data_IF_112535033149
#
_entry.id   IF_112535033149
#
_cell.length_a   1.000
_cell.length_b   1.000
_cell.length_c   1.000
_cell.angle_alpha   90.00
_cell.angle_beta   90.00
_cell.angle_gamma   90.00
#
_symmetry.space_group_name_H-M   'P 1'
#
loop_
_entity.id
_entity.type
_entity.pdbx_description
1 polymer ?
#
# COMPACT_ATOMS: atom_id res chain seq x y z
N UNK A 1 -12.95 34.79 14.51
CA UNK A 1 -14.92 33.76 14.30
C UNK A 1 -13.66 32.21 14.32
N UNK A 2 -14.18 31.95 15.61
CA UNK A 2 -13.11 30.50 16.15
C UNK A 2 -13.44 29.27 15.17
N UNK A 3 -12.35 28.77 14.38
CA UNK A 3 -13.42 27.79 13.70
C UNK A 3 -13.68 26.34 14.76
N UNK A 4 -14.98 26.38 14.26
CA UNK A 4 -15.96 24.94 15.19
C UNK A 4 -15.63 24.07 13.70
N UNK A 5 -14.91 22.74 14.56
CA UNK A 5 -14.86 21.35 13.92
C UNK A 5 -16.37 20.90 14.33
N UNK A 6 -16.75 19.78 13.12
CA UNK A 6 -17.64 19.12 13.21
C UNK A 6 -17.68 17.82 12.94
N UNK A 7 -18.58 17.17 13.63
CA UNK A 7 -18.31 15.02 13.44
C UNK A 7 -18.32 15.19 11.81
N UNK A 8 -17.67 16.04 10.64
CA UNK A 8 -17.70 15.42 9.47
C UNK A 8 -16.33 15.97 8.51
N UNK A 9 -15.71 16.81 9.84
CA UNK A 9 -14.09 17.60 9.34
C UNK A 9 -13.26 16.30 9.12
N UNK A 10 -12.47 16.15 8.15
CA UNK A 10 -11.66 15.04 8.15
C UNK A 10 -10.32 15.22 8.54
N UNK A 11 -9.48 14.28 9.14
CA UNK A 11 -8.14 15.06 9.05
C UNK A 11 -7.23 15.32 8.59
N UNK A 12 -7.23 15.19 7.27
CA UNK A 12 -6.74 15.91 6.01
C UNK A 12 -7.13 17.55 6.24
N UNK A 13 -8.67 17.69 6.25
CA UNK A 13 -9.01 19.40 6.14
C UNK A 13 -8.22 20.15 7.64
N UNK A 14 -8.23 18.98 8.37
CA UNK A 14 -7.78 19.81 9.93
C UNK A 14 -6.13 19.93 9.36
N UNK A 15 -6.08 18.98 9.25
CA UNK A 15 -3.72 19.26 9.02
C UNK A 15 -3.35 20.56 7.99
N UNK A 16 -4.52 20.68 6.88
CA UNK A 16 -4.45 21.56 6.22
C UNK A 16 -4.67 23.19 7.19
N UNK A 17 -5.56 23.20 7.21
CA UNK A 17 -6.00 24.36 8.40
C UNK A 17 -4.92 24.43 9.52
N UNK A 18 -4.06 23.48 9.93
CA UNK A 18 -3.59 23.97 11.31
C UNK A 18 -2.17 24.46 10.02
N UNK A 19 -2.00 23.81 9.36
CA UNK A 19 -0.67 24.42 8.74
C UNK A 19 -0.79 25.66 8.15
N UNK A 20 -1.76 25.90 7.90
CA UNK A 20 -2.08 27.00 6.99
C UNK A 20 -1.76 28.15 8.74
N UNK A 21 -2.97 28.35 9.29
CA UNK A 21 -3.40 28.86 10.29
C UNK A 21 -2.38 29.09 11.43
N UNK A 22 -1.67 28.11 11.52
CA UNK A 22 -0.76 28.56 12.78
C UNK A 22 0.76 27.44 12.33
N UNK A 23 1.15 26.94 12.12
CA UNK A 23 2.69 26.13 11.70
C UNK A 23 3.63 27.46 10.70
N UNK A 24 2.73 27.35 9.50
CA UNK A 24 3.25 28.00 8.54
C UNK A 24 3.70 29.11 8.79
N UNK A 25 2.76 29.84 9.17
CA UNK A 25 3.47 31.76 10.04
C UNK A 25 3.76 31.40 11.22
N UNK A 26 4.31 30.86 11.65
CA UNK A 26 5.10 30.42 13.17
C UNK A 26 6.73 30.16 12.27
N UNK A 27 6.85 29.39 11.64
CA UNK A 27 8.08 28.68 11.20
C UNK A 27 8.35 29.79 10.34
N UNK A 28 7.76 30.75 9.28
CA UNK A 28 7.92 31.75 8.53
C UNK A 28 8.59 32.80 9.21
N UNK A 29 7.85 33.31 10.20
CA UNK A 29 8.35 34.25 11.43
C UNK A 29 9.30 33.99 12.14
N UNK A 30 9.89 32.25 12.40
CA UNK A 30 11.10 32.47 12.85
C UNK A 30 12.14 32.47 12.10
N UNK A 31 12.19 31.61 11.70
CA UNK A 31 13.05 31.68 10.28
C UNK A 31 12.72 32.25 9.14
N UNK A 32 13.20 33.49 9.05
CA UNK A 32 12.60 34.02 7.54
C UNK A 32 13.78 33.60 6.51
N UNK A 33 13.37 33.22 5.25
CA UNK A 33 13.82 32.56 3.70
C UNK A 33 13.93 31.25 4.52
N UNK A 34 13.95 30.07 5.07
CA UNK A 34 14.30 28.68 5.22
C UNK A 34 12.92 28.15 4.11
N UNK A 35 13.47 27.33 3.36
CA UNK A 35 12.40 26.54 2.71
C UNK A 35 12.15 25.52 3.12
N UNK A 36 10.72 25.22 3.22
CA UNK A 36 10.20 24.17 3.79
C UNK A 36 8.65 23.61 3.06
N UNK A 37 8.92 22.28 3.29
CA UNK A 37 7.68 21.26 2.86
C UNK A 37 6.61 21.03 3.89
N UNK A 38 5.67 20.90 3.68
CA UNK A 38 4.57 20.57 4.91
C UNK A 38 3.37 19.59 3.80
N UNK A 39 2.62 18.37 5.12
CA UNK A 39 1.51 17.95 4.34
C UNK A 39 0.81 16.93 5.48
N UNK A 40 -0.22 16.42 4.71
CA UNK A 40 -0.36 15.10 6.12
C UNK A 40 -0.29 13.51 5.31
N UNK A 41 1.17 13.19 5.59
CA UNK A 41 1.95 12.13 5.13
C UNK A 41 2.17 11.17 6.06
N UNK A 42 2.66 9.87 5.87
CA UNK A 42 2.91 8.55 6.76
C UNK A 42 1.56 8.03 6.94
N UNK A 43 1.45 7.70 8.54
CA UNK A 43 0.44 6.93 9.38
C UNK A 43 -0.64 7.03 9.19
N UNK A 44 -1.60 6.68 9.62
CA UNK A 44 -3.08 7.04 9.67
C UNK A 44 -4.28 6.67 8.91
N UNK A 45 -5.26 6.33 8.95
CA UNK A 45 -6.53 6.02 7.92
C UNK A 45 -6.73 7.06 7.81
N UNK A 46 -6.79 8.48 8.15
CA UNK A 46 -6.86 10.01 7.48
C UNK A 46 -6.20 10.09 6.30
N UNK A 47 -4.76 10.00 6.19
CA UNK A 47 -4.20 10.07 4.92
C UNK A 47 -4.20 8.73 3.81
N UNK A 48 -5.57 7.85 3.75
CA UNK A 48 -5.97 7.35 2.91
C UNK A 48 -7.44 7.63 2.44
N UNK A 49 -7.90 8.96 3.73
CA UNK A 49 -9.02 9.32 3.31
C UNK A 49 -10.38 8.41 3.95
N UNK A 50 -9.97 7.53 4.70
CA UNK A 50 -11.07 6.49 5.17
C UNK A 50 -11.21 6.58 6.96
N UNK A 51 -10.57 8.10 7.45
CA UNK A 51 -11.02 8.24 8.62
C UNK A 51 -12.57 8.53 8.85
N UNK A 52 -13.05 7.76 9.87
CA UNK A 52 -14.98 7.82 10.33
C UNK A 52 -14.30 8.41 11.79
N UNK A 53 -15.85 8.57 12.22
CA UNK A 53 -15.86 9.00 13.43
C UNK A 53 -15.46 8.33 14.57
N UNK A 54 -15.55 6.81 14.40
CA UNK A 54 -14.78 5.41 14.95
C UNK A 54 -13.67 5.71 14.89
N UNK A 55 -12.53 6.30 13.96
CA UNK A 55 -11.15 5.79 14.24
C UNK A 55 -10.48 7.52 14.29
N UNK A 56 -11.39 8.26 15.24
CA UNK A 56 -10.97 9.69 15.76
C UNK A 56 -10.25 9.33 17.36
N UNK A 57 -10.56 8.54 17.53
CA UNK A 57 -10.23 7.90 19.01
C UNK A 57 -8.97 7.34 19.65
N UNK A 58 -8.09 7.14 18.52
CA UNK A 58 -7.22 6.60 18.33
C UNK A 58 -6.20 7.47 17.41
N UNK A 59 -5.25 8.08 17.83
CA UNK A 59 -3.70 8.57 17.52
C UNK A 59 -4.14 10.20 16.94
N UNK A 60 -5.77 10.33 16.65
CA UNK A 60 -6.36 11.42 15.53
C UNK A 60 -6.16 13.17 16.71
N UNK A 61 -5.96 13.89 15.56
CA UNK A 61 -5.51 15.65 15.87
C UNK A 61 -4.77 16.36 15.20
N UNK A 62 -4.32 17.66 15.82
CA UNK A 62 -3.28 18.12 15.15
C UNK A 62 -2.12 17.49 14.46
N UNK A 63 -2.07 17.10 13.79
CA UNK A 63 -0.96 16.32 12.62
C UNK A 63 -0.54 16.64 11.80
N UNK A 64 0.57 17.18 11.33
CA UNK A 64 1.27 17.05 9.78
C UNK A 64 2.78 16.59 9.92
N UNK A 65 3.36 16.38 8.69
CA UNK A 65 4.61 16.65 8.23
C UNK A 65 5.18 17.66 8.03
N UNK A 66 6.59 18.07 8.09
CA UNK A 66 6.66 19.17 8.43
C UNK A 66 8.46 18.71 7.69
N UNK A 67 8.66 19.32 6.62
CA UNK A 67 9.98 18.86 5.94
C UNK A 67 11.14 20.55 5.80
N UNK A 68 12.33 20.15 6.17
CA UNK A 68 13.52 21.18 6.29
C UNK A 68 14.59 20.44 5.94
N UNK A 69 15.09 21.55 5.40
CA UNK A 69 17.17 20.75 5.49
C UNK A 69 17.55 20.48 7.08
N UNK A 70 18.48 19.17 6.56
CA UNK A 70 18.36 18.51 7.71
C UNK A 70 19.51 18.98 9.21
N UNK A 71 20.44 20.27 8.67
CA UNK A 71 20.80 20.90 9.58
C UNK A 71 19.94 21.74 10.73
N UNK A 72 18.37 22.30 9.76
CA UNK A 72 17.88 22.90 10.52
C UNK A 72 16.53 22.15 11.26
N UNK A 73 16.23 20.74 11.41
CA UNK A 73 15.52 20.01 11.89
C UNK A 73 15.16 20.30 13.37
N UNK A 74 16.59 20.35 14.00
CA UNK A 74 16.60 20.15 15.69
C UNK A 74 15.73 21.24 15.97
N UNK A 75 16.48 22.46 15.41
CA UNK A 75 15.88 23.72 15.59
C UNK A 75 14.31 24.60 15.77
N UNK A 76 14.11 24.07 14.35
CA UNK A 76 12.40 24.25 13.95
C UNK A 76 11.48 23.04 14.74
N UNK A 77 11.70 22.28 14.90
CA UNK A 77 11.03 21.27 16.21
C UNK A 77 10.92 21.63 17.72
N UNK A 78 12.28 22.07 18.35
CA UNK A 78 12.67 22.57 19.15
C UNK A 78 11.59 24.32 19.59
N UNK A 79 12.04 25.20 18.64
CA UNK A 79 10.90 26.19 18.35
C UNK A 79 9.21 26.08 18.19
N UNK A 80 8.84 24.76 17.82
CA UNK A 80 7.33 24.33 17.47
C UNK A 80 7.47 24.18 18.67
N UNK A 81 8.12 23.01 19.44
CA UNK A 81 7.62 23.05 20.96
C UNK A 81 7.60 23.84 22.07
N UNK A 82 7.99 24.83 21.24
CA UNK A 82 7.62 26.13 22.85
C UNK A 82 6.31 27.09 21.73
N UNK A 83 6.58 27.35 20.88
CA UNK A 83 5.38 28.44 20.27
C UNK A 83 4.30 27.82 19.79
N UNK A 84 4.09 26.85 19.94
CA UNK A 84 2.86 26.17 19.59
C UNK A 84 1.75 26.39 20.80
N UNK A 85 0.63 27.22 20.10
CA UNK A 85 -0.28 27.64 21.40
C UNK A 85 -0.84 25.89 22.27
N UNK A 86 -1.76 26.36 23.25
CA UNK A 86 -2.15 25.34 23.83
C UNK A 86 -3.16 24.09 23.06
N UNK A 87 -3.94 25.24 22.08
CA UNK A 87 -5.24 24.11 21.38
C UNK A 87 -5.01 25.67 19.53
N UNK A 88 -6.04 24.76 19.29
CA UNK A 88 -6.29 25.05 17.93
C UNK A 88 -7.54 24.35 17.34
N UNK A 89 -8.76 25.22 16.65
CA UNK A 89 -10.29 24.69 16.32
C UNK A 89 -10.99 23.76 17.68
N UNK A 90 -10.27 24.27 18.93
CA UNK A 90 -11.21 23.31 20.06
C UNK A 90 -10.19 21.85 20.33
N UNK A 91 -9.44 21.49 19.75
CA UNK A 91 -8.15 20.74 20.01
C UNK A 91 -7.40 20.70 20.49
N UNK A 92 -6.37 20.26 21.37
CA UNK A 92 -5.32 19.96 22.11
C UNK A 92 -4.09 19.79 21.09
N UNK A 93 -3.16 20.63 20.66
CA UNK A 93 -2.19 20.79 20.07
C UNK A 93 -0.80 19.49 20.37
N UNK A 94 -1.43 19.35 22.22
CA UNK A 94 -0.44 18.48 22.69
C UNK A 94 -1.06 17.28 23.33
N UNK A 95 -0.76 16.17 22.58
CA UNK A 95 -1.83 14.50 22.91
C UNK A 95 -1.07 13.53 22.84
N UNK A 96 -1.49 12.19 23.67
CA UNK A 96 -0.33 11.37 23.67
C UNK A 96 -1.14 10.67 22.61
N UNK A 97 -0.39 9.98 21.78
CA UNK A 97 -0.71 8.22 21.04
C UNK A 97 -0.91 7.46 22.33
N UNK A 98 -1.79 6.19 21.64
CA UNK A 98 -1.87 4.82 22.73
C UNK A 98 -1.11 4.74 23.18
N UNK A 99 0.53 4.55 22.72
CA UNK A 99 1.52 3.83 22.93
C UNK A 99 2.44 4.75 23.79
N UNK A 100 2.07 6.02 23.72
CA UNK A 100 2.70 7.61 24.12
C UNK A 100 2.10 7.80 26.22
N UNK A 101 3.15 8.18 26.92
CA UNK A 101 2.66 8.60 28.29
C UNK A 101 2.59 9.80 28.61
N UNK A 102 3.42 10.63 27.50
CA UNK A 102 3.35 12.29 27.56
C UNK A 102 2.80 12.80 26.66
N UNK A 103 1.97 13.91 26.53
CA UNK A 103 1.53 14.36 25.52
C UNK A 103 2.72 15.25 25.24
N UNK A 104 2.69 15.01 23.43
CA UNK A 104 3.59 16.24 22.67
C UNK A 104 2.51 16.55 21.40
N UNK A 105 3.53 17.71 21.00
CA UNK A 105 2.86 18.07 19.61
C UNK A 105 3.52 16.92 18.62
N UNK A 106 2.79 17.11 17.31
CA UNK A 106 2.08 15.76 16.37
C UNK A 106 2.63 16.76 15.08
N UNK A 107 3.11 17.99 15.30
CA UNK A 107 3.97 18.59 14.20
C UNK A 107 5.32 18.00 14.22
N UNK A 108 5.40 16.81 12.85
CA UNK A 108 6.73 15.95 12.76
C UNK A 108 7.88 16.41 11.93
N UNK A 109 8.95 17.03 12.97
CA UNK A 109 9.59 17.88 11.52
C UNK A 109 11.03 16.54 11.15
N UNK A 110 10.88 16.94 9.86
CA UNK A 110 12.10 16.17 9.16
C UNK A 110 12.77 16.67 8.40
N UNK A 111 13.95 15.94 7.48
CA UNK A 111 14.32 16.54 6.40
C UNK A 111 13.44 15.31 5.22
N UNK A 112 13.47 15.71 4.11
CA UNK A 112 12.75 14.70 2.98
C UNK A 112 12.98 13.30 3.25
N UNK A 113 14.89 13.03 2.67
CA UNK A 113 15.52 12.15 2.95
C UNK A 113 15.48 10.75 3.84
N UNK A 114 15.26 11.52 5.31
CA UNK A 114 15.07 10.88 6.42
C UNK A 114 13.65 10.20 6.84
N UNK A 115 12.28 10.88 6.39
CA UNK A 115 11.66 10.71 6.31
C UNK A 115 11.11 9.44 4.97
N UNK A 116 11.77 9.31 3.84
CA UNK A 116 11.53 8.63 3.06
C UNK A 116 11.94 7.22 3.48
N UNK A 117 13.69 7.33 4.25
CA UNK A 117 14.37 6.05 4.82
C UNK A 117 13.46 5.14 5.71
N UNK A 118 12.75 6.49 6.58
CA UNK A 118 11.96 5.49 7.71
C UNK A 118 10.72 4.66 7.25
N UNK A 119 10.16 5.41 6.26
CA UNK A 119 9.59 4.88 5.11
C UNK A 119 9.24 3.69 4.41
N UNK A 120 10.75 3.75 3.89
CA UNK A 120 10.65 2.97 2.34
C UNK A 120 12.17 1.85 2.61
N UNK A 121 12.54 2.07 3.43
CA UNK A 121 14.08 1.85 3.89
C UNK A 121 15.53 2.46 3.03
N UNK A 122 14.97 3.03 2.04
CA UNK A 122 15.94 4.07 1.01
C UNK A 122 15.39 4.93 0.48
N UNK A 123 16.31 5.67 -0.41
CA UNK A 123 15.91 7.11 -0.59
C UNK A 123 15.55 6.75 -2.21
N UNK A 124 14.47 7.37 -2.91
CA UNK A 124 14.14 6.87 -3.58
C UNK A 124 14.36 7.67 -4.77
N UNK A 125 14.69 9.10 -4.88
CA UNK A 125 15.16 10.16 -5.42
C UNK A 125 16.71 9.62 -5.66
N UNK A 126 17.41 9.06 -5.45
CA UNK A 126 18.68 8.53 -5.84
C UNK A 126 18.54 7.28 -6.93
N UNK A 127 17.22 7.38 -7.29
CA UNK A 127 17.38 5.75 -8.20
C UNK A 127 16.73 4.53 -7.40
N UNK A 128 16.22 3.64 -7.76
CA UNK A 128 15.18 2.42 -7.42
C UNK A 128 15.85 1.58 -7.81
N UNK A 129 16.54 0.37 -7.65
CA UNK A 129 16.93 -0.57 -7.75
C UNK A 129 15.95 -1.84 -7.88
N UNK A 130 15.55 -2.45 -8.96
CA UNK A 130 14.30 -3.92 -8.64
C UNK A 130 14.51 -4.51 -7.38
N UNK A 131 15.41 -4.95 -6.53
CA UNK A 131 15.28 -5.38 -5.41
C UNK A 131 14.78 -4.10 -4.62
N UNK A 132 15.12 -3.09 -4.67
CA UNK A 132 14.69 -2.02 -3.53
C UNK A 132 12.85 -1.85 -4.34
N UNK A 133 12.62 -1.88 -5.23
CA UNK A 133 11.06 -2.38 -5.64
C UNK A 133 10.61 -2.84 -4.90
N UNK A 134 10.97 -4.47 -5.00
CA UNK A 134 10.23 -6.02 -4.70
C UNK A 134 10.41 -5.70 -2.62
N UNK A 135 11.24 -4.59 -2.49
CA UNK A 135 11.14 -5.13 -0.77
C UNK A 135 10.22 -4.09 -0.41
N UNK A 136 9.60 -2.62 -1.67
CA UNK A 136 8.51 -1.94 -0.95
C UNK A 136 7.34 -2.86 -0.30
N UNK A 137 6.46 -2.49 0.54
CA UNK A 137 5.09 -2.67 0.70
C UNK A 137 4.03 -1.83 -0.15
N UNK A 138 2.65 -1.95 -0.56
CA UNK A 138 2.09 -1.18 -0.87
C UNK A 138 1.80 -0.31 0.28
N UNK A 139 1.34 -0.36 1.72
CA UNK A 139 1.40 0.63 2.72
C UNK A 139 2.28 1.37 2.47
N UNK A 140 3.59 1.25 2.74
CA UNK A 140 4.87 2.34 2.73
C UNK A 140 4.63 2.88 1.71
N UNK A 141 4.52 2.74 0.89
CA UNK A 141 4.03 3.59 -0.95
C UNK A 141 2.98 4.35 -0.35
N UNK A 142 2.21 4.26 -0.29
CA UNK A 142 0.69 4.66 0.38
C UNK A 142 1.36 5.93 1.21
N UNK A 143 1.86 5.74 2.37
CA UNK A 143 2.49 6.49 3.25
C UNK A 143 3.31 8.08 2.66
N UNK A 144 3.77 7.81 1.86
CA UNK A 144 4.85 8.43 1.11
C UNK A 144 3.77 8.99 -0.02
N UNK A 145 3.00 8.47 -1.23
CA UNK A 145 2.08 9.16 -2.25
C UNK A 145 0.32 9.38 -2.00
N UNK A 146 -0.19 9.03 -1.08
CA UNK A 146 -1.70 8.83 -0.92
C UNK A 146 -1.86 10.21 -0.04
N UNK A 147 -1.08 10.38 0.91
CA UNK A 147 -1.54 12.02 2.02
C UNK A 147 -1.19 12.93 0.61
N UNK A 148 -1.62 14.54 1.02
CA UNK A 148 -2.30 15.67 0.24
C UNK A 148 -0.96 16.63 0.86
N UNK A 149 0.19 17.00 0.03
CA UNK A 149 0.83 17.68 -0.16
C UNK A 149 -0.06 19.02 0.07
N UNK A 150 0.56 19.90 1.32
CA UNK A 150 0.16 21.46 1.21
C UNK A 150 1.35 22.69 0.97
N UNK A 151 2.25 22.43 1.36
CA UNK A 151 3.63 23.17 0.36
C UNK A 151 4.98 21.68 0.14
N UNK A 152 5.45 22.58 -0.75
CA UNK A 152 6.34 21.90 -1.75
C UNK A 152 7.26 22.76 -2.20
N UNK A 153 8.18 23.94 -1.40
CA UNK A 153 9.08 24.68 -1.63
C UNK A 153 9.90 24.37 -2.49
N UNK A 154 10.86 23.07 -2.73
CA UNK A 154 11.84 22.82 -3.27
C UNK A 154 10.88 21.84 -4.03
N UNK A 155 10.19 20.85 -4.09
CA UNK A 155 9.80 20.44 -5.02
C UNK A 155 10.07 18.66 -4.95
N UNK A 156 10.68 18.45 -3.56
CA UNK A 156 11.46 17.13 -3.53
C UNK A 156 10.20 16.19 -3.23
N UNK A 157 9.08 16.32 -2.53
CA UNK A 157 8.39 15.43 -1.98
C UNK A 157 7.44 14.87 -3.27
N UNK A 158 7.27 16.16 -4.62
CA UNK A 158 6.78 15.95 -5.97
C UNK A 158 7.59 15.06 -6.87
N UNK A 159 8.99 15.10 -6.78
CA UNK A 159 9.88 14.49 -7.12
C UNK A 159 9.76 12.62 -6.53
N UNK A 160 10.06 12.74 -5.27
CA UNK A 160 9.88 11.34 -4.77
C UNK A 160 8.11 10.40 -5.17
N UNK A 161 6.85 11.30 -5.22
CA UNK A 161 5.74 10.71 -5.26
C UNK A 161 5.50 10.16 -6.69
N UNK A 162 6.47 11.26 -8.01
CA UNK A 162 6.42 11.01 -9.33
C UNK A 162 7.67 9.44 -9.49
N UNK A 163 8.54 9.16 -8.52
CA UNK A 163 9.10 8.16 -8.75
C UNK A 163 8.79 6.90 -8.32
N UNK A 164 7.76 7.08 -6.96
CA UNK A 164 6.86 6.11 -6.81
C UNK A 164 5.53 6.02 -7.59
N UNK A 165 5.30 6.36 -8.39
CA UNK A 165 4.33 6.10 -9.13
C UNK A 165 3.53 5.43 -8.96
N UNK A 166 4.37 4.49 -10.11
CA UNK A 166 4.11 3.08 -10.05
C UNK A 166 5.62 1.85 -10.37
N UNK A 167 5.29 0.56 -10.44
CA UNK A 167 6.57 -0.24 -11.13
C UNK A 167 7.29 0.04 -12.47
N UNK A 168 8.40 0.28 -12.34
CA UNK A 168 8.79 0.06 -13.61
C UNK A 168 8.00 -1.37 -14.82
N UNK A 169 8.18 -1.25 -15.95
CA UNK A 169 7.40 -2.32 -16.66
C UNK A 169 7.94 -3.70 -16.32
N UNK A 170 9.13 -4.10 -16.13
CA UNK A 170 10.11 -5.44 -16.21
C UNK A 170 9.34 -6.09 -14.52
N UNK A 171 9.59 -4.76 -13.62
CA UNK A 171 9.58 -5.35 -12.40
C UNK A 171 7.75 -5.70 -11.86
N UNK A 172 7.28 -4.83 -12.85
CA UNK A 172 5.35 -4.91 -12.72
C UNK A 172 5.30 -6.54 -13.35
N UNK A 173 5.69 -6.92 -14.71
CA UNK A 173 5.53 -7.87 -15.29
C UNK A 173 5.73 -8.91 -14.01
N UNK A 174 6.94 -9.22 -13.75
CA UNK A 174 7.32 -10.46 -12.72
C UNK A 174 6.55 -10.11 -11.39
N UNK A 175 6.35 -9.54 -10.65
CA UNK A 175 5.09 -9.03 -9.71
C UNK A 175 3.64 -9.80 -10.25
N UNK A 176 3.63 -9.28 -11.31
CA UNK A 176 2.02 -10.18 -12.08
C UNK A 176 2.14 -11.77 -12.12
N UNK A 177 3.56 -12.24 -12.80
CA UNK A 177 3.60 -13.98 -13.09
C UNK A 177 4.05 -14.28 -11.60
N UNK A 178 4.51 -13.53 -10.46
CA UNK A 178 3.89 -13.71 -9.07
C UNK A 178 2.89 -14.39 -8.85
N UNK A 179 2.06 -13.36 -8.43
CA UNK A 179 0.60 -13.62 -8.25
C UNK A 179 -0.65 -14.66 -9.47
N UNK A 180 -0.15 -15.52 -10.53
CA UNK A 180 -0.68 -16.15 -11.46
C UNK A 180 0.31 -17.56 -10.74
N UNK A 181 1.81 -17.49 -10.62
CA UNK A 181 2.09 -18.66 -9.89
C UNK A 181 1.72 -18.87 -8.56
N UNK A 182 1.27 -18.52 -7.45
CA UNK A 182 0.95 -18.35 -6.27
C UNK A 182 -0.62 -18.84 -6.56
N UNK A 183 -1.30 -18.32 -7.52
CA UNK A 183 -2.76 -19.16 -7.97
C UNK A 183 -2.54 -20.38 -8.47
N UNK A 184 -1.76 -20.81 -9.23
CA UNK A 184 -1.45 -22.37 -9.85
C UNK A 184 -1.07 -22.64 -8.75
N UNK A 185 -0.26 -22.68 -7.58
CA UNK A 185 0.48 -24.20 -6.34
C UNK A 185 -0.81 -24.11 -6.15
N UNK A 186 -2.13 -23.28 -5.41
CA UNK A 186 -3.05 -23.78 -4.67
C UNK A 186 -4.17 -24.27 -5.26
N UNK A 187 -4.47 -23.51 -6.25
CA UNK A 187 -6.01 -23.35 -7.10
C UNK A 187 -6.57 -25.15 -7.33
N UNK A 188 -5.34 -25.82 -7.67
CA UNK A 188 -6.17 -27.77 -7.35
C UNK A 188 -5.90 -28.16 -6.18
N UNK A 189 -5.63 -27.33 -5.20
CA UNK A 189 -5.09 -28.05 -3.79
C UNK A 189 -6.71 -27.69 -2.63
N UNK A 190 -7.38 -26.67 -3.15
CA UNK A 190 -9.10 -26.13 -2.69
C UNK A 190 -9.54 -27.24 -3.23
N UNK A 191 -10.20 -27.09 -4.60
CA UNK A 191 -10.55 -28.54 -4.77
C UNK A 191 -10.22 -29.78 -4.56
N UNK A 192 -9.30 -30.24 -4.28
CA UNK A 192 -8.97 -31.77 -3.76
C UNK A 192 -9.58 -31.85 -2.24
N UNK A 193 -9.15 -30.64 -1.40
CA UNK A 193 -9.77 -30.77 -0.33
C UNK A 193 -10.90 -30.88 -0.24
N UNK A 194 -11.65 -30.40 -0.42
CA UNK A 194 -13.13 -30.21 -1.04
C UNK A 194 -13.86 -31.54 -1.00
N UNK A 195 -12.88 -32.11 -2.34
CA UNK A 195 -13.29 -33.71 -2.64
C UNK A 195 -12.69 -34.43 -1.66
N UNK A 196 -12.21 -34.50 -0.52
CA UNK A 196 -11.92 -35.02 0.76
C UNK A 196 -12.90 -34.69 2.09
N UNK A 197 -13.36 -34.01 1.66
CA UNK A 197 -14.28 -33.06 2.83
C UNK A 197 -13.97 -32.56 3.82
N UNK A 198 -12.28 -32.18 4.04
CA UNK A 198 -12.05 -31.11 4.16
C UNK A 198 -12.27 -29.73 3.73
N UNK A 199 -13.38 -29.57 4.36
CA UNK A 199 -14.44 -28.09 4.02
C UNK A 199 -13.31 -26.45 5.02
N UNK A 200 -12.75 -26.96 5.91
CA UNK A 200 -12.18 -26.04 6.50
C UNK A 200 -10.75 -25.71 5.83
N UNK A 201 -10.10 -26.50 5.28
CA UNK A 201 -8.69 -26.90 4.65
C UNK A 201 -8.95 -26.33 3.18
N UNK A 202 -9.89 -26.57 2.23
CA UNK A 202 -10.98 -25.90 1.44
C UNK A 202 -10.82 -24.65 1.49
N UNK A 203 -11.48 -23.73 2.57
CA UNK A 203 -11.82 -22.75 2.81
C UNK A 203 -10.46 -21.88 3.28
N UNK A 204 -10.01 -22.62 3.98
CA UNK A 204 -8.21 -21.44 4.03
C UNK A 204 -7.71 -21.51 2.91
N UNK A 205 -7.76 -21.84 1.68
CA UNK A 205 -7.05 -22.14 1.01
C UNK A 205 -8.16 -21.14 -0.18
N UNK A 206 -9.36 -21.23 -0.09
CA UNK A 206 -9.98 -19.93 -0.89
C UNK A 206 -9.91 -18.74 -0.62
N UNK A 207 -9.81 -18.81 0.20
CA UNK A 207 -9.54 -17.27 1.75
C UNK A 207 -8.01 -17.01 0.68
N UNK A 208 -6.71 -17.70 1.13
CA UNK A 208 -5.82 -17.35 0.78
C UNK A 208 -5.95 -17.35 -0.79
N UNK A 209 -6.55 -18.01 -1.51
CA UNK A 209 -6.58 -17.39 -3.39
C UNK A 209 -7.21 -16.39 -4.26
N UNK A 210 -8.81 -15.71 -2.87
CA UNK A 210 -9.13 -14.95 -3.26
C UNK A 210 -8.56 -13.66 -2.89
N UNK A 211 -7.32 -13.21 -1.38
CA UNK A 211 -6.70 -12.35 -1.32
C UNK A 211 -5.88 -12.28 -2.74
N UNK A 212 -5.01 -13.22 -3.11
CA UNK A 212 -4.03 -13.33 -4.44
C UNK A 212 -5.01 -12.91 -5.54
N UNK A 213 -6.39 -13.20 -5.90
CA UNK A 213 -6.97 -12.73 -7.00
C UNK A 213 -6.81 -11.20 -6.43
N UNK A 214 -7.44 -10.72 -5.75
CA UNK A 214 -7.72 -9.24 -5.04
C UNK A 214 -6.45 -8.40 -5.47
N UNK A 215 -5.12 -8.97 -4.81
CA UNK A 215 -4.07 -8.19 -5.50
C UNK A 215 -3.56 -8.23 -6.35
N UNK A 216 -3.41 -9.01 -7.34
CA UNK A 216 -3.69 -8.95 -8.81
C UNK A 216 -4.09 -8.29 -9.33
N UNK A 217 -5.43 -7.81 -8.76
CA UNK A 217 -6.59 -6.43 -9.38
C UNK A 217 -5.65 -5.45 -9.27
N UNK A 218 -5.21 -4.69 -7.74
CA UNK A 218 -4.60 -3.53 -7.23
C UNK A 218 -3.46 -3.50 -8.34
N UNK A 219 -2.36 -5.02 -8.36
CA UNK A 219 -1.53 -4.80 -9.51
C UNK A 219 -2.28 -4.01 -11.01
N UNK A 220 -2.97 -4.79 -11.53
CA UNK A 220 -3.76 -4.24 -13.16
C UNK A 220 -3.90 -2.96 -13.12
N UNK A 221 -4.64 -2.63 -11.93
CA UNK A 221 -4.84 -1.03 -11.81
C UNK A 221 -4.41 -0.10 -11.20
N UNK A 222 -2.87 -0.40 -11.43
CA UNK A 222 -1.47 0.09 -10.63
C UNK A 222 -2.35 1.12 -9.41
N UNK A 223 -2.79 0.19 -8.56
CA UNK A 223 -2.67 0.91 -7.26
C UNK A 223 -2.33 -0.10 -6.28
N UNK A 224 -1.59 0.76 -5.61
CA UNK A 224 -0.72 0.16 -4.28
C UNK A 224 -1.82 0.01 -2.91
N UNK A 225 -1.94 -1.57 -2.66
CA UNK A 225 -2.60 -2.14 -1.77
C UNK A 225 -2.33 -1.30 -0.09
N UNK A 226 -3.21 -0.94 0.20
CA UNK A 226 -3.78 -0.62 1.59
C UNK A 226 -2.94 -2.03 3.18
N UNK A 227 -2.90 -1.77 3.99
CA UNK A 227 -2.47 -2.83 4.86
C UNK A 227 -3.92 -3.48 5.26
N UNK A 228 -3.69 -4.92 5.98
CA UNK A 228 -5.11 -5.60 5.82
C UNK A 228 -6.45 -4.88 6.28
N UNK A 229 -6.19 -4.01 7.32
CA UNK A 229 -7.52 -3.17 7.90
C UNK A 229 -8.21 -2.68 6.45
N UNK A 230 -7.74 -2.31 5.69
CA UNK A 230 -8.38 -1.10 4.65
C UNK A 230 -8.58 -2.25 3.29
N UNK A 231 -7.89 -3.73 2.99
CA UNK A 231 -7.24 -4.23 1.70
C UNK A 231 -8.77 -4.57 0.89
N UNK A 232 -9.75 -4.96 1.69
CA UNK A 232 -10.98 -5.09 1.25
C UNK A 232 -11.85 -4.08 0.46
N UNK A 233 -11.74 -2.55 1.77
CA UNK A 233 -11.98 -1.61 1.55
C UNK A 233 -11.73 -0.86 0.26
N UNK A 234 -10.50 -0.78 0.18
CA UNK A 234 -9.85 -0.04 -1.03
C UNK A 234 -9.72 -1.20 -2.16
N UNK A 235 -10.27 -2.30 -2.21
CA UNK A 235 -10.64 -3.21 -3.20
C UNK A 235 -11.85 -2.79 -3.85
N UNK A 236 -13.09 -3.06 -3.26
CA UNK A 236 -14.11 -2.23 -4.12
C UNK A 236 -14.11 -0.86 -4.28
N UNK A 237 -12.98 0.03 -4.14
CA UNK A 237 -12.98 1.26 -4.83
C UNK A 237 -12.09 1.28 -6.11
N UNK A 238 -11.37 0.05 -6.51
CA UNK A 238 -11.01 -0.28 -7.74
C UNK A 238 -11.61 -0.20 -8.78
N UNK A 239 -11.42 0.55 -10.10
CA UNK A 239 -11.97 0.66 -11.33
C UNK A 239 -12.60 -0.93 -11.80
N UNK A 240 -13.87 -1.21 -12.08
CA UNK A 240 -14.14 -2.48 -11.98
C UNK A 240 -14.73 -3.40 -11.43
N UNK A 241 -14.46 -3.63 -9.79
CA UNK A 241 -14.33 -4.03 -8.69
C UNK A 241 -15.55 -4.77 -8.42
N UNK A 242 -16.74 -3.94 -9.00
CA UNK A 242 -18.21 -4.56 -9.21
C UNK A 242 -18.08 -5.88 -9.50
N UNK A 243 -17.54 -5.72 -11.17
CA UNK A 243 -17.69 -7.28 -11.73
C UNK A 243 -16.78 -8.34 -11.10
N UNK A 244 -15.73 -8.02 -9.84
CA UNK A 244 -15.38 -9.14 -9.00
C UNK A 244 -15.49 -9.68 -7.90
N UNK A 245 -16.73 -8.63 -7.32
CA UNK A 245 -17.40 -8.67 -5.86
C UNK A 245 -17.91 -9.78 -5.87
N UNK A 246 -18.59 -10.04 -6.22
CA UNK A 246 -19.81 -11.57 -6.46
C UNK A 246 -18.99 -12.84 -6.76
N UNK A 247 -17.99 -12.91 -7.78
CA UNK A 247 -17.17 -13.98 -7.77
C UNK A 247 -16.51 -13.89 -6.74
N UNK A 248 -15.90 -12.98 -6.45
CA UNK A 248 -14.69 -13.40 -4.65
C UNK A 248 -15.65 -13.15 -3.69
N UNK A 249 -17.10 -13.18 -3.40
CA UNK A 249 -17.68 -13.34 -2.33
C UNK A 249 -18.11 -14.87 -2.12
N UNK A 250 -18.19 -15.02 -3.34
CA UNK A 250 -18.52 -16.88 -3.29
C UNK A 250 -17.69 -17.08 -3.63
N UNK A 251 -16.46 -17.14 -3.62
CA UNK A 251 -14.86 -18.20 -2.93
C UNK A 251 -15.25 -18.19 -1.54
N UNK A 252 -15.36 -17.25 -0.88
CA UNK A 252 -14.88 -16.84 0.46
C UNK A 252 -16.14 -18.38 1.34
N UNK A 253 -17.35 -17.93 0.41
CA UNK A 253 -18.85 -18.52 0.99
C UNK A 253 -19.49 -19.72 0.89
N UNK A 254 -19.24 -20.26 -0.45
CA UNK A 254 -19.55 -20.89 -1.33
C UNK A 254 -19.82 -22.38 -0.42
N UNK A 255 -20.21 -23.30 -0.09
CA UNK A 255 -20.83 -24.74 0.66
C UNK A 255 -20.76 -25.52 0.01
N UNK A 256 -21.48 -25.42 -1.59
CA UNK A 256 -21.64 -26.00 -2.82
C UNK A 256 -20.28 -27.11 -3.16
N UNK A 257 -20.20 -27.91 -3.62
CA UNK A 257 -18.97 -28.57 -4.09
C UNK A 257 -18.45 -28.32 -5.12
N UNK A 258 -17.33 -27.63 -5.61
CA UNK A 258 -16.80 -26.79 -6.81
C UNK A 258 -17.58 -25.51 -7.08
N UNK A 259 -17.81 -25.09 -6.42
CA UNK A 259 -18.68 -23.82 -6.57
C UNK A 259 -17.43 -22.67 -6.32
N UNK A 260 -16.49 -22.95 -4.89
CA UNK A 260 -15.73 -21.70 -4.91
C UNK A 260 -14.52 -21.56 -6.20
N UNK A 261 -13.93 -23.04 -6.42
CA UNK A 261 -13.35 -23.15 -8.16
C UNK A 261 -14.06 -22.52 -9.18
N UNK A 262 -15.33 -22.70 -9.20
CA UNK A 262 -15.85 -22.04 -10.50
C UNK A 262 -15.91 -20.24 -10.24
N UNK A 263 -16.15 -20.14 -9.27
CA UNK A 263 -16.93 -18.79 -8.99
C UNK A 263 -15.12 -17.92 -8.81
N UNK A 264 -13.90 -18.85 -8.79
CA UNK A 264 -12.59 -18.69 -8.61
C UNK A 264 -11.91 -18.19 -10.24
N UNK A 265 -12.51 -19.27 -11.04
CA UNK A 265 -11.53 -19.24 -12.48
C UNK A 265 -13.10 -18.24 -12.97
N UNK A 266 -14.21 -17.95 -12.87
CA UNK A 266 -14.83 -16.48 -13.45
C UNK A 266 -13.95 -14.81 -13.04
N UNK A 267 -13.32 -15.11 -11.52
CA UNK A 267 -12.78 -13.76 -11.05
C UNK A 267 -11.74 -13.52 -11.90
N UNK A 268 -10.37 -14.80 -12.30
CA UNK A 268 -9.29 -14.91 -12.88
C UNK A 268 -9.62 -15.00 -14.23
N UNK A 269 -10.89 -15.25 -15.04
CA UNK A 269 -11.27 -14.68 -16.33
C UNK A 269 -11.49 -13.25 -16.73
N UNK A 270 -11.54 -12.98 -15.84
CA UNK A 270 -12.16 -11.31 -15.67
C UNK A 270 -10.69 -10.46 -15.74
N UNK A 271 -10.20 -10.50 -14.81
CA UNK A 271 -8.91 -9.93 -14.68
C UNK A 271 -7.70 -11.05 -15.86
N UNK A 272 -7.80 -11.50 -15.99
CA UNK A 272 -6.78 -12.03 -17.68
C UNK A 272 -7.50 -11.21 -18.54
N UNK A 273 -8.79 -11.26 -18.64
CA UNK A 273 -9.51 -10.14 -19.78
C UNK A 273 -8.67 -8.68 -19.92
N UNK A 274 -8.41 -7.54 -18.41
CA UNK A 274 -8.04 -7.00 -18.09
C UNK A 274 -6.70 -6.53 -18.44
N UNK A 275 -5.80 -7.55 -18.32
CA UNK A 275 -4.50 -7.93 -18.08
C UNK A 275 -4.16 -7.59 -19.65
N UNK A 276 -4.96 -8.54 -20.91
CA UNK A 276 -4.79 -8.64 -22.56
C UNK A 276 -5.50 -7.24 -22.91
N UNK A 277 -6.42 -6.92 -22.03
CA UNK A 277 -6.86 -4.92 -22.82
C UNK A 277 -5.00 -4.03 -22.16
N UNK A 278 -4.30 -4.27 -21.46
CA UNK A 278 -3.06 -3.46 -21.31
C UNK A 278 -2.10 -4.48 -22.17
N UNK A 279 -2.09 -5.35 -22.93
CA UNK A 279 -1.26 -5.49 -23.81
C UNK A 279 -0.34 -6.45 -23.17
N UNK A 280 -0.70 -6.78 -22.14
CA UNK A 280 0.31 -7.95 -20.93
C UNK A 280 0.60 -9.52 -21.55
N UNK A 281 -0.66 -10.03 -22.05
CA UNK A 281 -0.98 -11.19 -22.55
C UNK A 281 -1.71 -11.31 -24.03
N UNK A 282 -1.75 -12.04 -24.77
CA UNK A 282 -3.22 -12.72 -25.47
C UNK A 282 -3.68 -14.22 -24.86
N UNK A 283 -3.52 -14.58 -23.89
CA UNK A 283 -4.21 -15.91 -23.42
C UNK A 283 -5.52 -15.62 -23.54
N UNK A 284 -6.18 -16.60 -23.87
CA UNK A 284 -7.74 -16.92 -24.19
C UNK A 284 -8.24 -17.02 -23.22
N UNK A 285 -8.18 -18.32 -21.94
CA UNK A 285 -8.80 -18.36 -20.62
C UNK A 285 -7.70 -18.50 -19.85
N UNK A 286 -8.27 -18.07 -18.74
CA UNK A 286 -7.34 -17.75 -17.32
C UNK A 286 -7.27 -19.44 -16.91
N UNK A 287 -8.08 -19.92 -16.66
CA UNK A 287 -7.61 -21.56 -15.87
C UNK A 287 -7.77 -22.73 -17.11
N UNK A 288 -7.43 -23.69 -17.45
CA UNK A 288 -7.36 -25.02 -17.89
C UNK A 288 -7.73 -25.94 -17.14
N UNK A 289 -8.10 -27.23 -17.22
CA UNK A 289 -8.38 -28.55 -17.00
C UNK A 289 -6.56 -28.88 -15.63
N UNK A 290 -6.70 -29.34 -14.45
CA UNK A 290 -5.69 -29.87 -14.36
C UNK A 290 -5.10 -31.34 -14.19
N UNK A 291 -5.06 -31.67 -15.71
CA UNK A 291 -4.76 -33.07 -16.22
C UNK A 291 -5.99 -33.82 -16.34
N UNK A 292 -6.09 -35.02 -16.04
CA UNK A 292 -7.59 -36.03 -16.23
C UNK A 292 -8.26 -35.30 -15.29
N UNK A 293 -8.35 -34.60 -14.31
CA UNK A 293 -8.85 -34.14 -13.16
C UNK A 293 -9.87 -33.52 -13.13
N UNK A 294 -11.13 -33.42 -12.08
CA UNK A 294 -12.06 -32.02 -12.14
C UNK A 294 -11.57 -31.08 -11.25
N UNK A 295 -10.37 -30.92 -11.73
CA UNK A 295 -10.38 -29.13 -10.86
C UNK A 295 -9.15 -28.43 -11.85
N UNK A 296 -9.23 -27.32 -11.31
CA UNK A 296 -9.06 -25.90 -12.30
C UNK A 296 -6.93 -25.60 -12.27
N UNK A 297 -6.57 -25.40 -12.82
CA UNK A 297 -5.27 -24.76 -13.33
C UNK A 297 -4.84 -23.01 -13.86
N UNK A 298 -4.40 -22.36 -13.37
CA UNK A 298 -4.21 -21.19 -14.50
C UNK A 298 -3.06 -21.58 -15.85
N UNK A 299 -3.60 -21.02 -16.58
CA UNK A 299 -2.90 -21.11 -18.16
C UNK A 299 -1.62 -20.74 -18.07
N UNK A 300 -0.63 -21.75 -18.02
CA UNK A 300 1.22 -21.44 -17.75
C UNK A 300 1.31 -20.75 -18.70
N UNK A 301 0.72 -21.21 -20.21
CA UNK A 301 0.80 -19.42 -21.15
C UNK A 301 0.80 -17.55 -20.48
N UNK A 302 0.15 -17.59 -19.52
CA UNK A 302 0.18 -16.46 -18.96
C UNK A 302 1.09 -15.66 -18.51
N UNK A 303 1.81 -16.73 -17.25
CA UNK A 303 3.20 -16.48 -16.54
C UNK A 303 4.49 -16.58 -18.32
N UNK A 304 4.09 -17.42 -18.95
CA UNK A 304 5.24 -17.63 -19.67
C UNK A 304 5.07 -16.09 -20.44
N UNK A 305 3.91 -15.58 -21.58
CA UNK A 305 3.99 -14.29 -21.88
C UNK A 305 3.68 -13.02 -20.68
N UNK A 306 4.18 -13.21 -19.91
CA UNK A 306 4.86 -11.93 -18.39
C UNK A 306 6.02 -12.15 -18.63
N UNK A 307 6.95 -13.39 -18.28
CA UNK A 307 8.00 -13.46 -18.27
C UNK A 307 9.24 -13.14 -19.45
N UNK A 308 8.53 -13.46 -20.66
CA UNK A 308 9.20 -13.52 -21.78
C UNK A 308 9.90 -11.87 -22.15
N UNK A 309 9.23 -10.52 -22.10
CA UNK A 309 9.79 -9.44 -22.13
C UNK A 309 10.94 -8.98 -21.48
N UNK A 310 10.88 -9.81 -20.43
CA UNK A 310 12.05 -9.33 -18.84
C UNK A 310 13.68 -9.93 -19.52
N UNK A 311 14.85 -8.47 -19.60
CA UNK A 311 15.71 -8.68 -20.46
C UNK A 311 16.70 -8.42 -19.41
N UNK A 312 16.54 -7.62 -17.83
CA UNK A 312 17.08 -6.78 -17.19
C UNK A 312 17.84 -8.14 -16.38
N UNK A 313 19.17 -8.52 -16.66
CA UNK A 313 19.42 -9.69 -15.65
C UNK A 313 19.12 -9.78 -14.28
N UNK A 314 18.83 -8.15 -13.54
CA UNK A 314 18.86 -8.03 -12.44
C UNK A 314 17.01 -8.92 -11.96
N UNK A 315 16.19 -8.46 -12.75
CA UNK A 315 15.04 -9.24 -12.65
C UNK A 315 14.90 -10.33 -13.08
N UNK A 316 15.52 -11.12 -14.13
CA UNK A 316 15.29 -12.35 -14.80
C UNK A 316 15.80 -13.20 -13.79
N UNK A 317 16.94 -13.01 -13.31
CA UNK A 317 17.74 -14.05 -12.43
C UNK A 317 17.00 -14.20 -10.89
N UNK A 318 16.30 -13.62 -10.68
CA UNK A 318 14.98 -13.60 -9.45
C UNK A 318 14.06 -14.44 -9.31
N UNK A 319 13.91 -15.35 -8.52
CA UNK A 319 13.77 -16.42 -7.68
C UNK A 319 12.25 -16.49 -8.12
N UNK A 320 11.29 -17.35 -9.09
CA UNK A 320 10.32 -17.21 -9.79
C UNK A 320 9.09 -18.13 -8.28
N UNK A 321 8.09 -16.81 -8.76
CA UNK A 321 7.09 -17.31 -7.48
C UNK A 321 7.06 -16.95 -6.31
N UNK A 322 8.51 -15.80 -6.02
CA UNK A 322 8.61 -15.33 -4.97
C UNK A 322 7.52 -13.55 -4.66
N UNK A 323 8.16 -13.04 -5.96
CA UNK A 323 7.34 -11.64 -6.35
C UNK A 323 7.87 -11.29 -5.20
N UNK A 324 7.15 -9.61 -4.98
CA UNK A 324 7.40 -8.48 -4.03
C UNK A 324 7.39 -8.93 -2.76
N UNK A 325 7.78 -7.98 -1.53
CA UNK A 325 7.64 -8.22 -0.39
C UNK A 325 5.72 -8.65 0.54
N UNK A 326 4.83 -8.29 -0.38
CA UNK A 326 3.70 -8.55 0.06
C UNK A 326 3.05 -9.77 -0.90
N UNK A 327 3.88 -10.54 -1.44
CA UNK A 327 4.03 -11.63 -2.19
C UNK A 327 4.22 -12.95 -0.78
N UNK A 328 5.59 -12.14 -0.27
CA UNK A 328 5.86 -13.26 0.46
C UNK A 328 5.22 -14.19 1.82
N UNK A 329 4.72 -12.65 2.45
CA UNK A 329 4.02 -13.08 4.28
C UNK A 329 2.92 -11.46 4.31
N UNK A 330 2.19 -12.36 5.40
CA UNK A 330 1.36 -11.78 6.05
C UNK A 330 1.61 -11.00 7.50
N UNK A 331 3.02 -11.32 7.83
CA UNK A 331 3.66 -10.39 8.88
C UNK A 331 3.80 -9.31 8.84
N UNK A 332 2.99 -8.54 10.04
CA UNK A 332 3.01 -7.38 9.88
C UNK A 332 4.57 -6.88 10.80
N UNK A 333 5.00 -7.14 11.75
CA UNK A 333 6.59 -7.03 12.03
C UNK A 333 7.70 -7.12 10.86
N UNK A 334 7.17 -7.90 9.82
CA UNK A 334 8.32 -7.57 8.91
C UNK A 334 7.41 -6.80 7.73
N UNK A 335 6.79 -6.66 7.37
CA UNK A 335 5.79 -5.48 6.26
C UNK A 335 6.09 -4.26 6.69
N UNK A 336 6.12 -3.79 7.79
CA UNK A 336 5.96 -2.41 8.86
C UNK A 336 7.56 -2.25 9.09
N UNK A 337 8.33 -2.94 8.68
CA UNK A 337 9.74 -2.56 9.13
C UNK A 337 10.82 -2.43 8.04
N UNK A 338 10.86 -1.37 7.76
CA UNK A 338 11.61 -0.69 6.53
C UNK A 338 13.51 -1.53 6.40
N UNK A 339 13.89 -1.60 7.51
CA UNK A 339 15.26 -2.39 7.54
C UNK A 339 14.97 -4.10 6.98
N UNK A 340 14.16 -4.48 8.09
CA UNK A 340 13.84 -5.91 7.84
C UNK A 340 13.11 -6.10 6.10
N UNK A 341 12.08 -5.36 6.10
CA UNK A 341 12.13 -5.75 4.15
C UNK A 341 13.31 -5.88 3.39
N UNK A 342 14.06 -4.72 3.59
CA UNK A 342 14.97 -4.64 2.76
C UNK A 342 16.13 -6.01 3.03
N UNK A 343 16.50 -6.22 4.30
CA UNK A 343 17.00 -7.64 4.79
C UNK A 343 17.06 -8.73 4.01
N UNK A 344 15.66 -8.81 3.69
CA UNK A 344 14.71 -9.76 3.47
C UNK A 344 15.46 -10.01 2.05
N UNK A 345 15.46 -9.23 1.04
CA UNK A 345 15.85 -9.07 -0.38
C UNK A 345 17.26 -9.00 -0.36
N UNK A 346 18.32 -8.78 0.33
CA UNK A 346 19.77 -8.75 0.13
C UNK A 346 20.06 -10.26 1.00
N UNK A 347 19.65 -10.81 1.56
CA UNK A 347 19.90 -12.35 1.91
C UNK A 347 19.86 -13.30 0.75
N UNK A 348 19.33 -12.64 -0.05
CA UNK A 348 19.97 -13.51 -1.36
C UNK A 348 20.69 -13.68 -2.39
N UNK A 349 21.66 -12.83 -2.08
CA UNK A 349 23.02 -13.01 -2.19
C UNK A 349 23.66 -14.00 -1.41
#
# INVERSE_FOLDING_TARGET
MERVIDDTTTGIELARAYCDEVVAPLVSSQFPGLPFSAGRLGQGSDVLGLDDRTSRDHDWGLRLQLFVAADAVDDVARYLDEALPESFAGLPTRFAFTSESDPRNHVDVSSVGSFLRSRLGFDPRAGIAARDWLSLTGQAVLEVVAGPVFIDADGELDTARRDLAWYPEEVWRYVLACDWMRLAQELPLMGRAAELGDETGARIIAARLAHVAMHLAFLLERRWPPYSKWFGTAFAALPGAEELQLPIDTVLTAAEPGAAQHALADALQRLLERQNERGLTDVSRATIPFWDRPFLHPDPAIIAQLLDPIVDPGIRDLPRGRGSIDQWTDNVDLLMNPEARRRAYRAET
#
